data_IF_625847215420
#
_entry.id   IF_625847215420
#
_cell.length_a   1.000
_cell.length_b   1.000
_cell.length_c   1.000
_cell.angle_alpha   90.00
_cell.angle_beta   90.00
_cell.angle_gamma   90.00
#
_symmetry.space_group_name_H-M   'P 1'
#
loop_
_entity.id
_entity.type
_entity.pdbx_description
1 polymer ?
#
# COMPACT_ATOMS: atom_id res chain seq x y z
N UNK A 1 2.20 -16.33 15.13
CA UNK A 1 3.40 -16.03 14.26
C UNK A 1 4.52 -14.76 14.74
N UNK A 2 5.41 -14.52 14.57
CA UNK A 2 6.33 -13.50 15.38
C UNK A 2 5.82 -12.20 14.09
N UNK A 3 6.23 -10.88 14.56
CA UNK A 3 6.04 -9.68 14.93
C UNK A 3 6.41 -9.37 13.55
N UNK A 4 7.80 -9.71 13.85
CA UNK A 4 9.06 -9.53 12.86
C UNK A 4 8.62 -10.10 11.21
N UNK A 5 8.51 -11.53 11.24
CA UNK A 5 7.95 -11.85 10.05
C UNK A 5 7.06 -11.22 9.58
N UNK A 6 5.69 -10.85 10.22
CA UNK A 6 4.49 -9.95 9.62
C UNK A 6 5.56 -8.71 9.24
N UNK A 7 6.01 -7.88 9.20
CA UNK A 7 6.66 -6.63 9.41
C UNK A 7 6.86 -6.52 8.08
N UNK A 8 8.09 -7.74 7.95
CA UNK A 8 9.07 -8.11 6.49
C UNK A 8 8.05 -8.45 5.56
N UNK A 9 7.30 -9.27 5.55
CA UNK A 9 6.19 -9.56 4.63
C UNK A 9 5.14 -8.79 4.25
N UNK A 10 4.81 -7.38 5.15
CA UNK A 10 4.32 -6.39 4.82
C UNK A 10 5.08 -5.70 3.21
N UNK A 11 6.78 -5.38 4.09
CA UNK A 11 7.45 -4.44 3.28
C UNK A 11 7.61 -5.78 1.70
N UNK A 12 8.05 -6.91 2.17
CA UNK A 12 8.26 -7.55 0.62
C UNK A 12 7.03 -8.18 0.18
N UNK A 13 5.59 -8.19 0.75
CA UNK A 13 4.71 -8.62 0.15
C UNK A 13 3.89 -7.30 -0.64
N UNK A 14 4.26 -6.01 -0.26
CA UNK A 14 4.26 -4.99 -0.79
C UNK A 14 4.67 -4.33 -2.64
N UNK A 15 6.04 -5.25 -2.35
CA UNK A 15 7.39 -4.77 -3.15
C UNK A 15 7.07 -6.00 -4.35
N UNK A 16 6.96 -7.49 -3.91
CA UNK A 16 6.37 -8.33 -5.00
C UNK A 16 4.79 -8.07 -5.64
N UNK A 17 3.68 -7.51 -5.04
CA UNK A 17 3.16 -6.99 -5.26
C UNK A 17 2.59 -6.66 -6.59
N UNK A 18 3.61 -5.27 -6.25
CA UNK A 18 4.13 -4.06 -7.42
C UNK A 18 4.21 -4.49 -8.28
N UNK A 19 5.61 -5.23 -8.52
CA UNK A 19 6.53 -5.60 -8.90
C UNK A 19 5.58 -6.65 -10.50
N UNK A 20 5.12 -7.33 -9.70
CA UNK A 20 3.58 -8.29 -10.09
C UNK A 20 2.75 -7.66 -10.94
N UNK A 21 2.35 -7.44 -10.70
CA UNK A 21 1.00 -5.75 -10.92
C UNK A 21 1.53 -4.76 -11.82
N UNK A 22 2.31 -4.46 -12.02
CA UNK A 22 3.03 -3.81 -13.33
C UNK A 22 2.98 -5.17 -14.58
N UNK A 23 3.80 -6.13 -13.99
CA UNK A 23 4.01 -6.90 -15.13
C UNK A 23 2.37 -7.67 -15.51
N UNK A 24 1.61 -7.52 -14.94
CA UNK A 24 0.08 -8.17 -15.39
C UNK A 24 -0.65 -7.14 -16.59
N UNK A 25 0.08 -6.00 -15.99
CA UNK A 25 -0.43 -4.92 -17.04
C UNK A 25 -0.15 -5.16 -18.34
N UNK A 26 1.36 -5.67 -18.68
CA UNK A 26 1.78 -6.25 -19.80
C UNK A 26 1.35 -7.62 -20.16
N UNK A 27 1.42 -8.56 -19.01
CA UNK A 27 0.90 -10.32 -19.38
C UNK A 27 -0.44 -10.44 -18.82
N UNK A 28 -1.27 -9.95 -19.76
CA UNK A 28 -3.16 -9.70 -19.28
C UNK A 28 -3.76 -11.10 -18.78
N UNK A 29 -3.47 -12.26 -19.90
CA UNK A 29 -3.64 -13.31 -19.69
C UNK A 29 -3.18 -14.10 -18.41
N UNK A 30 -3.84 -15.01 -17.25
CA UNK A 30 -3.30 -15.67 -16.01
C UNK A 30 -1.71 -16.50 -16.47
N UNK A 31 -2.37 -16.96 -17.81
CA UNK A 31 -1.13 -18.28 -18.20
C UNK A 31 0.28 -17.80 -18.54
N UNK A 32 0.34 -16.46 -19.06
CA UNK A 32 1.12 -15.50 -19.71
C UNK A 32 1.95 -14.83 -18.51
N UNK A 33 1.17 -14.83 -17.52
CA UNK A 33 1.73 -13.97 -16.00
C UNK A 33 2.59 -14.87 -15.71
N UNK A 34 1.80 -16.05 -14.85
CA UNK A 34 2.47 -17.90 -14.36
C UNK A 34 4.11 -17.90 -15.68
N UNK A 35 3.99 -18.20 -16.42
CA UNK A 35 4.80 -18.26 -17.50
C UNK A 35 6.26 -17.26 -17.46
N UNK A 36 5.79 -15.99 -17.18
CA UNK A 36 7.02 -15.12 -17.57
C UNK A 36 7.23 -15.45 -15.45
N UNK A 37 6.63 -15.51 -14.59
CA UNK A 37 6.87 -15.46 -13.44
C UNK A 37 7.87 -16.68 -13.00
N UNK A 38 7.85 -17.86 -13.84
CA UNK A 38 8.60 -19.35 -13.75
C UNK A 38 9.66 -18.95 -14.44
N UNK A 39 10.23 -18.26 -15.85
CA UNK A 39 11.31 -18.06 -16.58
C UNK A 39 11.87 -17.15 -16.58
N UNK A 40 10.98 -15.59 -16.13
CA UNK A 40 11.49 -14.38 -16.19
C UNK A 40 12.45 -13.88 -14.92
N UNK A 41 13.44 -13.13 -15.21
CA UNK A 41 14.57 -12.69 -14.38
C UNK A 41 14.15 -11.62 -13.22
N UNK A 42 14.55 -10.50 -13.14
CA UNK A 42 14.28 -9.79 -11.81
C UNK A 42 12.93 -8.73 -12.03
N UNK A 43 12.10 -9.12 -10.67
CA UNK A 43 11.23 -8.25 -10.58
C UNK A 43 11.65 -7.26 -10.24
N UNK A 44 10.77 -6.12 -10.74
CA UNK A 44 11.33 -4.80 -11.16
C UNK A 44 9.97 -3.95 -10.24
N UNK A 45 10.46 -3.03 -9.47
CA UNK A 45 9.12 -2.17 -8.61
C UNK A 45 9.01 -0.74 -9.13
N UNK A 46 7.78 0.03 -8.79
CA UNK A 46 7.24 0.78 -9.42
C UNK A 46 7.62 1.90 -8.16
N UNK A 47 6.86 3.14 -8.47
CA UNK A 47 6.38 4.09 -7.61
C UNK A 47 5.86 4.03 -6.59
N UNK A 48 5.18 2.93 -6.51
CA UNK A 48 4.77 1.77 -4.91
C UNK A 48 5.78 1.76 -4.04
N UNK A 49 6.44 1.08 -4.51
CA UNK A 49 7.98 0.17 -3.57
C UNK A 49 8.25 2.00 -3.52
N UNK A 50 8.88 1.93 -4.39
CA UNK A 50 10.32 2.96 -4.58
C UNK A 50 9.81 4.23 -3.35
N UNK A 51 8.27 4.70 -3.47
CA UNK A 51 8.05 5.98 -2.22
C UNK A 51 7.71 4.69 -0.59
N UNK A 52 7.36 3.58 -1.05
CA UNK A 52 7.20 3.03 0.92
C UNK A 52 8.61 2.58 1.51
N UNK A 53 9.32 2.35 0.20
CA UNK A 53 10.84 2.32 1.36
C UNK A 53 11.83 3.86 1.37
N UNK A 54 10.99 5.20 0.56
CA UNK A 54 11.19 6.57 0.91
C UNK A 54 10.73 6.51 2.26
N UNK A 55 9.63 6.04 2.84
CA UNK A 55 9.19 6.32 3.68
C UNK A 55 9.61 6.10 4.92
N UNK A 56 9.65 4.59 4.85
CA UNK A 56 10.69 3.92 6.21
C UNK A 56 12.23 4.48 6.24
N UNK A 57 12.79 4.74 4.68
CA UNK A 57 14.59 5.73 5.31
C UNK A 57 13.26 7.14 5.96
N UNK A 58 13.22 7.85 5.65
CA UNK A 58 12.50 8.93 6.18
C UNK A 58 12.37 8.46 7.42
N UNK A 59 11.52 7.67 8.08
CA UNK A 59 11.25 7.32 9.71
C UNK A 59 12.67 6.90 10.51
N UNK A 60 13.45 5.89 9.60
CA UNK A 60 14.51 5.77 10.03
C UNK A 60 15.38 6.92 10.67
N UNK A 61 16.07 7.54 9.24
CA UNK A 61 16.47 8.67 9.92
C UNK A 61 16.20 9.71 10.91
N UNK A 62 14.58 10.26 10.81
CA UNK A 62 14.17 11.17 11.87
C UNK A 62 14.12 10.52 13.23
N UNK A 63 13.45 9.39 13.17
CA UNK A 63 12.68 8.49 14.05
C UNK A 63 11.47 9.71 14.50
N UNK A 64 10.74 9.67 13.78
CA UNK A 64 9.10 10.23 13.63
C UNK A 64 9.10 10.45 12.25
N UNK A 65 7.52 11.34 12.25
CA UNK A 65 6.86 11.27 10.88
C UNK A 65 6.76 12.46 11.29
N UNK A 66 8.23 13.36 9.99
CA UNK A 66 8.26 14.63 9.94
C UNK A 66 7.98 14.76 8.29
N UNK A 67 7.02 15.81 8.09
CA UNK A 67 6.58 15.91 6.69
C UNK A 67 7.79 16.61 5.40
N UNK A 68 8.54 17.34 6.37
CA UNK A 68 9.56 17.72 5.60
C UNK A 68 10.63 16.71 5.17
N UNK A 69 10.84 15.72 6.14
CA UNK A 69 12.02 14.74 6.21
C UNK A 69 11.09 13.83 5.09
N UNK A 70 10.05 13.72 5.27
CA UNK A 70 9.56 11.76 3.97
C UNK A 70 9.56 12.77 2.71
N UNK A 71 8.85 14.70 2.29
CA UNK A 71 8.94 14.90 1.03
C UNK A 71 10.40 15.08 1.38
N UNK A 72 11.68 15.39 1.46
CA UNK A 72 13.35 15.06 1.08
C UNK A 72 13.36 13.95 0.58
N UNK A 73 13.09 13.12 1.61
CA UNK A 73 13.36 11.73 0.94
C UNK A 73 12.81 11.26 -0.18
N UNK A 74 11.41 11.47 -0.58
CA UNK A 74 10.69 11.16 -1.69
C UNK A 74 11.13 12.21 -2.77
N UNK A 75 11.76 13.51 -2.77
CA UNK A 75 12.33 14.00 -3.97
C UNK A 75 13.88 13.85 -4.13
N UNK A 76 14.15 13.22 -3.19
CA UNK A 76 15.75 12.71 -3.51
C UNK A 76 15.65 11.37 -3.98
N UNK A 77 14.57 10.56 -3.72
CA UNK A 77 14.79 9.43 -4.43
C UNK A 77 13.94 9.46 -5.57
N UNK A 78 13.18 9.85 -6.03
CA UNK A 78 12.63 10.84 -7.42
C UNK A 78 13.91 11.28 -8.02
N UNK A 79 14.72 12.09 -7.86
CA UNK A 79 15.73 12.37 -8.38
C UNK A 79 17.20 11.61 -8.62
N UNK A 80 17.11 10.53 -7.85
CA UNK A 80 17.80 9.20 -8.88
C UNK A 80 16.80 7.96 -9.50
N UNK A 81 15.95 7.91 -9.28
CA UNK A 81 15.12 6.94 -10.28
C UNK A 81 14.04 7.56 -10.96
N UNK A 82 13.91 8.69 -11.57
CA UNK A 82 12.82 9.14 -11.82
C UNK A 82 11.65 8.43 -12.70
N UNK A 83 12.31 7.66 -13.65
CA UNK A 83 11.97 6.29 -14.74
C UNK A 83 10.86 5.55 -13.66
N UNK A 84 10.74 5.25 -12.48
CA UNK A 84 9.87 4.25 -11.41
C UNK A 84 8.07 5.16 -11.90
N UNK A 85 7.84 5.17 -13.58
CA UNK A 85 6.68 5.59 -12.97
C UNK A 85 5.90 6.39 -12.58
N UNK A 86 6.32 7.23 -12.06
CA UNK A 86 5.80 8.47 -11.10
C UNK A 86 4.97 9.05 -11.75
N UNK A 87 3.51 9.28 -11.06
CA UNK A 87 2.51 10.40 -11.43
C UNK A 87 3.44 11.65 -11.63
N UNK A 88 2.64 12.20 -12.81
CA UNK A 88 3.25 13.63 -13.25
C UNK A 88 3.36 14.73 -12.03
N UNK A 89 2.10 14.48 -11.21
CA UNK A 89 1.86 15.59 -9.84
C UNK A 89 2.95 15.17 -8.95
N UNK A 90 3.62 14.14 -8.99
CA UNK A 90 4.94 14.00 -7.56
C UNK A 90 5.85 15.35 -8.32
N UNK A 91 6.77 14.81 -9.38
CA UNK A 91 7.54 16.02 -9.47
C UNK A 91 6.98 17.44 -9.81
N UNK A 92 5.87 17.51 -10.08
CA UNK A 92 4.92 19.30 -10.00
C UNK A 92 5.23 19.82 -8.70
N UNK A 93 5.03 18.76 -7.59
CA UNK A 93 5.32 19.46 -5.93
C UNK A 93 6.53 19.76 -5.74
N UNK A 94 7.76 18.69 -5.80
CA UNK A 94 8.89 18.63 -5.68
C UNK A 94 9.45 20.07 -6.58
N UNK A 95 9.28 20.43 -7.77
CA UNK A 95 9.51 21.34 -8.28
C UNK A 95 8.87 22.82 -7.67
N UNK A 96 7.51 22.82 -7.68
CA UNK A 96 6.54 23.56 -6.62
C UNK A 96 7.45 24.07 -5.24
N UNK A 97 8.07 22.87 -4.58
CA UNK A 97 8.55 23.11 -3.25
C UNK A 97 10.12 23.96 -3.28
N UNK A 98 10.83 23.66 -4.29
CA UNK A 98 12.01 24.16 -4.78
C UNK A 98 12.08 25.62 -5.21
N UNK A 99 10.89 25.81 -5.72
CA UNK A 99 10.73 27.09 -6.35
C UNK A 99 10.29 28.54 -5.42
N UNK A 100 9.32 27.75 -4.59
CA UNK A 100 8.34 28.98 -3.86
C UNK A 100 8.86 28.70 -2.37
N UNK A 101 9.65 27.93 -1.72
CA UNK A 101 10.55 27.10 -0.69
C UNK A 101 9.34 27.07 0.45
N UNK A 102 7.76 26.21 -0.03
CA UNK A 102 6.81 26.28 0.90
C UNK A 102 7.24 24.40 1.17
N UNK A 103 5.72 24.52 1.98
CA UNK A 103 5.84 22.95 2.51
C UNK A 103 5.24 21.99 1.55
N UNK A 104 5.39 21.00 1.02
CA UNK A 104 5.34 19.74 0.91
C UNK A 104 3.89 19.62 0.37
N UNK A 105 3.04 19.63 1.77
CA UNK A 105 1.71 19.53 1.87
C UNK A 105 0.79 20.97 1.37
N UNK A 106 1.87 22.65 1.37
CA UNK A 106 1.20 23.57 0.62
C UNK A 106 1.21 23.30 -0.72
N UNK A 107 2.40 22.82 -1.27
CA UNK A 107 3.12 22.48 -2.40
C UNK A 107 1.77 21.22 -2.87
N UNK A 108 1.19 20.22 -2.56
CA UNK A 108 0.06 19.50 -2.64
C UNK A 108 -1.43 20.05 -3.00
N UNK A 109 -1.61 20.81 -2.16
CA UNK A 109 -2.94 21.25 -1.63
C UNK A 109 -2.82 22.66 -3.19
N UNK A 110 -1.75 22.95 -4.14
CA UNK A 110 -2.07 23.77 -4.99
C UNK A 110 -1.89 22.95 -6.28
N UNK A 111 -2.07 21.59 -6.45
CA UNK A 111 -2.74 20.91 -7.20
C UNK A 111 -4.16 20.58 -7.75
N UNK A 112 -4.11 20.43 -9.17
CA UNK A 112 -5.34 20.05 -9.54
C UNK A 112 -6.53 21.34 -9.38
N UNK A 113 -5.99 22.84 -9.69
CA UNK A 113 -6.90 24.14 -8.54
C UNK A 113 -7.58 24.08 -7.47
N UNK A 114 -6.36 23.51 -7.02
CA UNK A 114 -6.82 23.88 -5.15
C UNK A 114 -7.47 22.43 -4.70
N UNK A 115 -8.01 21.91 -5.23
CA UNK A 115 -9.19 20.66 -5.05
C UNK A 115 -7.65 18.96 -4.23
N UNK A 116 -6.90 19.07 -4.79
CA UNK A 116 -5.81 18.07 -4.16
C UNK A 116 -6.16 16.73 -5.49
N UNK A 117 -5.24 15.92 -4.99
CA UNK A 117 -5.02 14.89 -5.24
C UNK A 117 -5.89 13.72 -4.31
N UNK A 118 -6.89 13.06 -5.27
CA UNK A 118 -7.73 12.15 -4.60
C UNK A 118 -7.25 10.35 -5.10
N UNK A 119 -6.06 10.73 -5.95
CA UNK A 119 -5.13 9.28 -6.22
C UNK A 119 -5.03 8.44 -4.86
N UNK A 120 -4.40 7.31 -5.45
CA UNK A 120 -4.44 6.05 -4.26
C UNK A 120 -2.62 5.99 -4.25
N UNK A 121 -1.84 7.29 -4.60
CA UNK A 121 -0.71 7.35 -4.49
C UNK A 121 0.06 7.39 -2.96
N UNK A 122 -0.82 7.47 -2.19
CA UNK A 122 -0.79 8.03 -0.68
C UNK A 122 -1.30 6.64 0.21
N UNK A 123 -1.70 5.96 -0.53
CA UNK A 123 -2.31 4.87 0.23
C UNK A 123 -1.30 3.45 -0.03
N UNK A 124 -1.11 3.48 -1.57
CA UNK A 124 0.36 2.47 -1.77
C UNK A 124 1.42 2.37 -1.09
N UNK A 125 2.14 3.51 -0.62
CA UNK A 125 3.12 3.63 0.11
C UNK A 125 2.86 3.42 1.91
N UNK A 126 2.15 3.49 2.37
CA UNK A 126 1.26 4.01 3.57
C UNK A 126 1.78 2.93 5.03
N UNK A 127 1.62 1.92 3.95
CA UNK A 127 2.16 0.45 4.73
C UNK A 127 2.86 0.02 6.37
N UNK A 128 4.01 0.63 5.94
CA UNK A 128 5.21 0.63 7.46
C UNK A 128 4.62 1.25 8.08
N UNK A 129 3.84 2.56 7.95
CA UNK A 129 3.34 2.85 9.30
C UNK A 129 2.17 2.22 9.45
N UNK A 130 1.78 1.81 9.33
CA UNK A 130 0.27 0.70 9.87
C UNK A 130 1.22 -0.58 10.49
N UNK A 131 2.02 -1.01 10.04
CA UNK A 131 2.77 -2.31 10.97
C UNK A 131 3.62 -1.33 12.36
N UNK A 132 4.16 -0.47 12.19
CA UNK A 132 5.25 0.24 13.28
C UNK A 132 4.28 0.76 14.86
N UNK A 133 3.20 1.31 13.65
CA UNK A 133 1.75 2.09 14.74
C UNK A 133 0.78 1.26 15.07
N UNK A 134 0.94 -0.07 14.66
CA UNK A 134 -0.18 -0.27 14.74
C UNK A 134 -1.25 -0.41 16.15
N UNK A 135 -0.37 -0.16 17.06
CA UNK A 135 -1.27 -0.11 18.39
C UNK A 135 -1.03 1.39 18.98
N UNK A 136 -0.65 1.99 17.98
CA UNK A 136 -1.08 3.82 18.44
C UNK A 136 -2.17 4.18 18.45
N UNK A 137 -2.60 5.42 19.16
CA UNK A 137 -3.84 6.03 19.04
C UNK A 137 -3.70 7.33 17.86
N UNK A 138 -1.85 7.46 17.70
CA UNK A 138 -1.72 8.79 16.80
C UNK A 138 -1.76 8.15 15.47
N UNK A 139 -2.07 6.84 14.92
CA UNK A 139 -1.96 6.10 13.77
C UNK A 139 -2.39 6.77 12.88
N UNK A 140 -3.52 7.47 12.96
CA UNK A 140 -4.26 8.03 11.71
C UNK A 140 -3.61 9.48 11.58
N UNK A 141 -2.94 10.16 12.79
CA UNK A 141 -2.08 11.62 12.77
C UNK A 141 -0.93 11.40 12.16
N UNK A 142 -0.30 10.19 12.34
CA UNK A 142 0.70 9.68 11.42
C UNK A 142 0.73 9.96 10.02
N UNK A 143 0.03 9.16 9.76
CA UNK A 143 -0.67 8.83 8.30
C UNK A 143 -1.24 10.02 7.66
N UNK A 144 -1.64 10.89 8.03
CA UNK A 144 -2.20 12.00 7.49
C UNK A 144 -1.24 12.79 7.37
N UNK A 145 0.16 12.82 8.27
CA UNK A 145 0.98 13.88 7.63
C UNK A 145 1.99 13.19 6.69
N UNK A 146 2.08 12.07 6.27
CA UNK A 146 2.90 11.17 5.95
C UNK A 146 1.93 11.09 4.41
N UNK A 147 0.47 11.44 4.03
CA UNK A 147 -0.40 11.36 3.29
C UNK A 147 -0.32 12.89 2.31
N UNK A 148 -0.09 13.75 3.54
CA UNK A 148 -0.65 15.31 2.86
C UNK A 148 1.16 15.87 1.92
N UNK A 149 2.30 14.99 2.20
CA UNK A 149 2.89 15.02 1.19
C UNK A 149 2.79 15.06 0.11
N UNK A 150 2.27 14.68 -0.48
CA UNK A 150 1.61 14.71 -1.98
C UNK A 150 -0.08 14.21 -2.11
N UNK A 151 -0.45 14.06 -1.00
CA UNK A 151 -1.83 14.66 -1.32
C UNK A 151 -2.67 15.23 -0.10
N UNK A 152 -3.44 16.21 -1.07
CA UNK A 152 -4.21 17.09 -0.09
C UNK A 152 -6.05 16.77 0.12
N UNK A 153 -6.30 16.35 -1.19
CA UNK A 153 -8.09 15.84 -1.03
C UNK A 153 -8.00 15.20 0.30
N UNK A 154 -9.01 15.29 0.82
CA UNK A 154 -9.54 14.56 2.18
C UNK A 154 -9.90 13.01 2.10
N UNK A 155 -10.27 12.66 0.66
CA UNK A 155 -10.86 11.37 0.03
C UNK A 155 -9.07 10.53 0.00
N UNK A 156 -7.99 10.97 -0.53
CA UNK A 156 -6.71 10.87 -0.45
C UNK A 156 -6.14 10.49 0.47
N UNK A 157 -6.32 11.33 1.69
CA UNK A 157 -5.48 11.30 2.60
C UNK A 157 -6.22 9.44 4.10
N UNK A 158 -7.97 9.96 3.68
CA UNK A 158 -8.44 8.98 4.15
C UNK A 158 -8.07 7.68 3.65
N UNK A 159 -8.37 7.47 2.72
CA UNK A 159 -7.50 6.40 2.18
C UNK A 159 -6.61 5.87 2.83
N UNK A 160 -5.36 6.39 2.70
CA UNK A 160 -3.82 6.01 3.28
C UNK A 160 -4.14 5.64 4.51
N UNK A 161 -4.55 6.74 5.36
CA UNK A 161 -5.16 6.54 7.12
C UNK A 161 -6.07 5.13 6.97
N UNK A 162 -6.91 4.62 5.87
CA UNK A 162 -7.73 3.25 6.13
C UNK A 162 -6.58 2.42 5.89
N UNK A 163 -6.15 2.86 4.43
CA UNK A 163 -4.85 1.15 4.33
C UNK A 163 -3.89 1.19 5.75
N UNK A 164 -3.26 2.72 6.46
CA UNK A 164 -2.26 2.20 7.55
C UNK A 164 -3.24 1.26 8.60
N UNK A 165 -4.13 1.53 9.21
CA UNK A 165 -5.21 1.30 10.09
C UNK A 165 -5.42 -0.50 9.55
N UNK A 166 -5.68 -0.64 8.12
CA UNK A 166 -5.96 -2.24 7.65
C UNK A 166 -4.63 -3.09 7.84
N UNK A 167 -3.43 -2.57 7.62
CA UNK A 167 -2.38 -3.30 7.82
C UNK A 167 -2.01 -3.25 9.43
N UNK A 168 -2.09 -2.62 10.51
CA UNK A 168 -1.91 -2.56 11.59
C UNK A 168 -2.97 -3.56 12.15
N UNK A 169 -4.49 -3.78 11.65
CA UNK A 169 -5.28 -4.35 12.07
C UNK A 169 -5.06 -5.99 12.00
N UNK A 170 -4.35 -6.17 10.41
CA UNK A 170 -3.90 -7.78 10.44
C UNK A 170 -2.67 -8.01 11.11
N UNK A 171 -1.50 -7.23 10.88
CA UNK A 171 -0.72 -7.30 11.87
C UNK A 171 -0.84 -7.76 13.19
N UNK A 172 -2.13 -7.55 14.14
CA UNK A 172 -2.53 -8.27 15.07
C UNK A 172 -3.00 -8.96 15.47
N UNK A 173 -3.73 -9.59 14.12
CA UNK A 173 -4.43 -11.15 13.93
C UNK A 173 -3.48 -12.48 13.59
N UNK A 174 -4.04 -12.91 14.49
CA UNK A 174 -3.02 -14.45 13.97
C UNK A 174 -3.53 -15.79 13.02
N UNK A 175 -2.95 -16.00 11.72
CA UNK A 175 -3.26 -16.87 10.87
C UNK A 175 -4.25 -18.22 11.34
N UNK A 176 -3.83 -18.86 12.01
CA UNK A 176 -4.43 -19.98 13.03
C UNK A 176 -5.55 -19.98 13.76
N UNK A 177 -5.74 -18.36 14.09
CA UNK A 177 -7.48 -18.48 14.65
C UNK A 177 -8.10 -18.21 13.42
N UNK A 178 -9.38 -18.12 13.65
CA UNK A 178 -10.49 -17.58 13.12
C UNK A 178 -10.57 -16.07 12.41
N UNK A 179 -10.63 -16.16 11.39
CA UNK A 179 -10.19 -14.55 10.83
C UNK A 179 -11.76 -13.53 10.96
N UNK A 180 -11.65 -12.69 12.63
CA UNK A 180 -12.82 -12.17 12.62
C UNK A 180 -13.80 -11.16 11.27
N UNK A 181 -14.32 -11.73 10.22
CA UNK A 181 -14.21 -11.23 9.06
C UNK A 181 -15.18 -9.89 9.36
N UNK A 182 -16.22 -9.82 10.26
CA UNK A 182 -17.58 -8.53 10.46
C UNK A 182 -16.59 -7.63 11.14
N UNK A 183 -16.22 -8.14 12.58
CA UNK A 183 -14.89 -6.99 13.22
C UNK A 183 -14.36 -6.11 12.43
N UNK A 184 -13.62 -7.03 11.29
CA UNK A 184 -12.39 -6.41 10.54
C UNK A 184 -12.99 -5.25 9.23
N UNK A 185 -14.09 -5.85 8.72
CA UNK A 185 -14.78 -4.70 7.90
C UNK A 185 -15.39 -3.66 8.43
N UNK A 186 -16.34 -3.99 9.88
CA UNK A 186 -16.89 -2.84 10.51
C UNK A 186 -16.09 -1.72 11.10
N UNK A 187 -14.84 -2.18 11.59
CA UNK A 187 -13.31 -1.85 12.57
C UNK A 187 -12.83 -0.83 11.01
N UNK A 188 -12.87 -1.34 9.83
CA UNK A 188 -12.37 -0.54 8.71
C UNK A 188 -13.80 0.72 8.26
N UNK A 189 -14.75 0.59 8.12
CA UNK A 189 -16.24 1.19 8.10
C UNK A 189 -15.96 2.40 9.48
N UNK A 190 -15.72 2.21 10.44
CA UNK A 190 -15.72 2.98 11.16
C UNK A 190 -14.45 3.89 11.56
N UNK A 191 -13.48 3.20 11.29
CA UNK A 191 -12.18 4.21 10.95
C UNK A 191 -12.11 4.95 9.90
N UNK A 192 -12.65 4.80 8.78
CA UNK A 192 -12.63 5.45 7.76
C UNK A 192 -14.19 7.07 7.64
N UNK A 193 -13.00 7.99 7.19
CA UNK A 193 -14.09 9.35 7.44
C UNK A 193 -14.48 9.67 6.27
N UNK A 194 -14.56 9.31 5.17
CA UNK A 194 -14.63 9.43 3.83
C UNK A 194 -16.44 8.73 3.62
N UNK A 195 -17.24 8.79 2.95
CA UNK A 195 -19.22 8.49 3.22
C UNK A 195 -18.78 7.51 1.58
N UNK A 196 -18.00 7.50 0.38
CA UNK A 196 -18.14 6.64 -0.72
C UNK A 196 -16.95 5.30 -0.53
N UNK A 197 -15.91 5.71 0.51
CA UNK A 197 -14.92 4.77 1.08
C UNK A 197 -16.17 3.67 1.96
N UNK A 198 -16.67 4.50 2.61
CA UNK A 198 -17.45 3.66 3.83
C UNK A 198 -18.50 2.21 3.30
N UNK A 199 -19.49 3.26 2.21
CA UNK A 199 -20.37 2.71 1.49
C UNK A 199 -19.51 1.37 0.37
N UNK A 200 -18.37 1.30 -0.34
CA UNK A 200 -18.05 0.44 -0.68
C UNK A 200 -17.03 -0.54 0.31
N UNK A 201 -17.03 -0.56 1.47
CA UNK A 201 -16.62 -1.26 2.27
C UNK A 201 -18.06 -2.04 2.81
N UNK A 202 -18.90 -1.64 2.86
CA UNK A 202 -20.27 -2.52 3.36
C UNK A 202 -20.47 -3.27 1.91
N UNK A 203 -20.47 -2.46 1.17
CA UNK A 203 -20.68 -3.51 -0.48
C UNK A 203 -19.18 -4.54 -0.33
N UNK A 204 -18.05 -4.82 -0.20
CA UNK A 204 -17.21 -5.74 0.12
C UNK A 204 -17.41 -6.52 0.86
N UNK A 205 -18.11 -6.35 2.15
CA UNK A 205 -19.25 -7.18 3.11
C UNK A 205 -19.87 -7.85 2.28
N UNK A 206 -20.30 -7.38 1.80
CA UNK A 206 -21.74 -8.01 0.64
C UNK A 206 -21.34 -9.03 -0.11
N UNK A 207 -20.49 -8.82 -0.81
CA UNK A 207 -19.92 -9.36 -2.32
C UNK A 207 -18.91 -10.92 -1.44
N UNK A 208 -18.16 -10.58 -0.67
CA UNK A 208 -17.67 -12.03 0.59
C UNK A 208 -18.54 -12.67 1.09
N UNK A 209 -19.58 -12.36 1.62
CA UNK A 209 -21.14 -12.76 1.70
C UNK A 209 -21.70 -13.56 0.96
N UNK A 210 -22.08 -13.27 0.11
CA UNK A 210 -22.24 -14.00 -1.44
C UNK A 210 -21.37 -14.41 -2.11
N UNK A 211 -20.21 -14.85 -1.85
CA UNK A 211 -19.69 -15.17 -2.63
C UNK A 211 -19.12 -14.95 -3.71
N UNK A 212 -19.17 -13.44 -4.26
CA UNK A 212 -19.42 -13.21 -5.71
C UNK A 212 -17.34 -13.26 -5.86
N UNK A 213 -17.71 -13.75 -7.67
CA UNK A 213 -15.98 -13.58 -8.30
C UNK A 213 -15.87 -12.49 -8.14
N UNK A 214 -14.25 -12.16 -8.46
CA UNK A 214 -13.83 -11.12 -8.73
C UNK A 214 -13.94 -10.18 -9.90
N UNK A 215 -14.20 -10.78 -10.81
CA UNK A 215 -14.71 -10.13 -11.62
C UNK A 215 -16.47 -9.48 -11.72
N UNK A 216 -16.84 -9.77 -11.19
CA UNK A 216 -18.52 -9.36 -10.54
C UNK A 216 -17.93 -8.38 -9.78
N UNK A 217 -17.04 -8.36 -8.55
CA UNK A 217 -16.51 -7.30 -7.44
C UNK A 217 -15.68 -5.79 -8.53
N UNK A 218 -15.19 -6.30 -9.34
CA UNK A 218 -14.73 -5.32 -9.94
C UNK A 218 -15.44 -4.69 -10.81
N UNK A 219 -16.77 -4.97 -11.28
CA UNK A 219 -17.73 -4.24 -11.82
C UNK A 219 -18.57 -3.43 -10.83
N UNK A 220 -18.72 -4.11 -9.83
CA UNK A 220 -19.73 -3.33 -8.50
C UNK A 220 -18.66 -2.21 -7.66
N UNK A 221 -17.30 -2.50 -7.20
CA UNK A 221 -16.45 -1.43 -7.11
C UNK A 221 -15.91 -0.69 -7.54
N UNK A 222 -15.99 -0.87 -8.78
CA UNK A 222 -15.11 0.12 -10.41
C UNK A 222 -13.50 0.10 -9.91
N UNK A 223 -12.66 -0.13 -10.81
CA UNK A 223 -11.09 0.05 -10.89
C UNK A 223 -10.75 1.52 -11.63
N UNK A 224 -9.67 1.65 -10.96
CA UNK A 224 -8.91 2.87 -11.34
C UNK A 224 -8.30 3.29 -10.50
N UNK A 225 -7.09 4.84 -10.84
CA UNK A 225 -6.24 5.30 -9.57
C UNK A 225 -6.53 5.74 -8.56
N UNK A 226 -8.28 5.65 -8.21
CA UNK A 226 -8.99 6.74 -7.36
C UNK A 226 -8.85 5.87 -5.92
N UNK A 227 -8.39 6.30 -5.02
CA UNK A 227 -8.20 5.63 -3.63
C UNK A 227 -9.46 4.89 -3.51
N UNK A 228 -10.55 5.58 -3.54
CA UNK A 228 -12.14 5.04 -2.91
C UNK A 228 -12.42 3.63 -3.89
N UNK A 229 -11.95 3.76 -4.75
CA UNK A 229 -11.78 2.08 -5.68
C UNK A 229 -10.65 1.53 -5.45
N UNK A 230 -9.53 1.75 -5.21
CA UNK A 230 -8.51 0.87 -5.36
C UNK A 230 -8.36 0.03 -4.16
N UNK A 231 -8.53 0.79 -2.91
CA UNK A 231 -8.84 0.12 -1.23
C UNK A 231 -10.01 -0.88 -1.05
N UNK A 232 -11.04 -0.70 -1.37
CA UNK A 232 -12.23 -1.87 -1.10
C UNK A 232 -11.93 -2.94 -2.46
N UNK A 233 -11.43 -3.04 -3.51
CA UNK A 233 -11.25 -3.98 -4.00
C UNK A 233 -9.50 -4.46 -3.93
N UNK A 234 -8.45 -3.96 -3.09
CA UNK A 234 -7.64 -4.69 -2.91
C UNK A 234 -7.96 -5.41 -1.32
N UNK A 235 -8.86 -4.94 -0.75
CA UNK A 235 -9.63 -5.98 0.39
C UNK A 235 -10.11 -6.64 0.03
N UNK A 236 -10.97 -6.87 -0.84
CA UNK A 236 -12.03 -7.92 -1.21
C UNK A 236 -11.19 -9.08 -1.75
N UNK A 237 -10.24 -8.76 -2.37
CA UNK A 237 -9.06 -9.63 -3.21
C UNK A 237 -8.51 -10.08 -2.37
N UNK A 238 -7.12 -9.10 -0.78
CA UNK A 238 -7.34 -9.97 0.08
C UNK A 238 -8.36 -11.07 0.99
N UNK A 239 -8.97 -10.84 1.43
CA UNK A 239 -10.69 -11.49 2.22
C UNK A 239 -10.74 -12.72 1.50
N UNK A 240 -11.00 -12.69 -0.09
CA UNK A 240 -11.59 -13.76 -0.72
C UNK A 240 -10.41 -15.19 -0.86
N UNK A 241 -9.00 -14.41 -0.60
CA UNK A 241 -8.17 -15.50 -1.04
C UNK A 241 -7.04 -15.85 0.44
N UNK A 242 -7.49 -14.83 2.09
CA UNK A 242 -7.22 -14.32 2.76
C UNK A 242 -6.21 -15.51 3.13
N UNK A 243 -5.97 -16.39 3.02
CA UNK A 243 -4.86 -18.16 2.96
C UNK A 243 -3.99 -17.91 2.37
N UNK A 244 -4.20 -17.30 1.54
CA UNK A 244 -3.24 -17.58 0.41
C UNK A 244 -2.46 -16.27 -0.19
N UNK A 245 -1.21 -16.09 0.18
CA UNK A 245 -0.45 -14.72 -0.42
C UNK A 245 -1.01 -14.95 -2.17
N UNK A 246 -0.31 -15.60 -2.84
CA UNK A 246 -0.49 -15.68 -4.46
C UNK A 246 -1.96 -15.57 -4.87
N UNK A 247 -2.96 -16.44 -4.55
CA UNK A 247 -4.46 -16.06 -4.99
C UNK A 247 -4.88 -14.78 -4.45
N UNK A 248 -4.53 -14.12 -3.07
CA UNK A 248 -4.68 -12.62 -3.02
C UNK A 248 -4.00 -11.98 -3.68
N UNK A 249 -3.39 -12.00 -4.75
CA UNK A 249 -2.32 -10.91 -5.16
C UNK A 249 -2.70 -11.75 -6.88
N UNK A 250 -3.34 -12.48 -6.93
CA UNK A 250 -4.04 -12.89 -8.42
C UNK A 250 -5.29 -12.16 -8.98
N UNK A 251 -6.14 -12.36 -7.50
CA UNK A 251 -7.00 -12.05 -7.64
C UNK A 251 -7.14 -10.44 -7.65
N UNK A 252 -6.18 -9.85 -7.37
CA UNK A 252 -6.34 -8.39 -7.29
C UNK A 252 -6.00 -7.78 -8.79
N UNK A 253 -4.18 -8.63 -9.40
CA UNK A 253 -3.57 -7.89 -10.51
C UNK A 253 -4.54 -8.35 -11.80
N UNK A 254 -5.54 -9.50 -11.92
CA UNK A 254 -5.82 -10.17 -13.21
C UNK A 254 -7.20 -9.27 -13.40
N UNK A 255 -7.50 -8.30 -12.51
CA UNK A 255 -9.17 -7.92 -13.11
C UNK A 255 -9.19 -6.83 -13.34
N UNK A 256 -7.73 -5.84 -13.50
CA UNK A 256 -7.40 -4.62 -14.85
C UNK A 256 -6.96 -3.66 -13.65
N UNK A 257 -7.61 -2.59 -13.79
CA UNK A 257 -7.09 -1.76 -13.23
C UNK A 257 -6.12 -0.63 -12.63
N UNK A 258 -5.52 -0.48 -12.03
CA UNK A 258 -4.23 0.52 -11.76
C UNK A 258 -3.49 -0.92 -10.76
N UNK A 259 -3.18 -1.90 -11.73
CA UNK A 259 -3.03 -3.38 -11.24
C UNK A 259 -1.42 -3.16 -10.56
N UNK A 260 -0.72 -2.81 -10.58
CA UNK A 260 0.53 -2.33 -9.70
C UNK A 260 0.31 -1.81 -8.33
N UNK A 261 -0.36 -1.20 -8.19
CA UNK A 261 -1.19 -0.40 -6.72
C UNK A 261 -2.15 -1.35 -6.11
N UNK A 262 -2.57 -1.79 -6.98
CA UNK A 262 -3.89 -2.80 -6.47
C UNK A 262 -2.76 -4.42 -6.00
N UNK A 263 -1.73 -4.44 -6.89
CA UNK A 263 -0.82 -5.29 -6.27
C UNK A 263 -0.28 -4.95 -4.96
N UNK A 264 0.71 -4.19 -4.85
CA UNK A 264 1.36 -3.36 -3.68
C UNK A 264 0.16 -3.43 -2.99
N UNK A 265 -0.63 -2.91 -2.82
CA UNK A 265 -1.47 -2.81 -1.80
C UNK A 265 -2.53 -4.36 -1.39
N UNK A 266 -2.86 -4.91 -1.79
CA UNK A 266 -3.29 -6.39 -1.61
C UNK A 266 -2.26 -7.38 -0.98
N UNK A 267 -0.34 -7.09 -2.01
CA UNK A 267 0.75 -7.85 -1.03
C UNK A 267 0.37 -7.13 0.42
N UNK A 268 0.84 -5.72 0.49
CA UNK A 268 0.48 -5.49 2.34
C UNK A 268 0.03 -5.71 2.88
N UNK A 269 -1.37 -6.27 2.72
CA UNK A 269 -2.39 -6.60 3.27
C UNK A 269 -2.18 -8.23 3.59
N UNK A 270 -2.10 -9.15 2.71
CA UNK A 270 -1.77 -10.39 2.90
C UNK A 270 -0.67 -10.76 4.01
N UNK A 271 0.87 -9.81 3.31
CA UNK A 271 1.75 -10.30 4.05
C UNK A 271 1.69 -9.56 5.47
N UNK A 272 1.24 -8.93 5.46
CA UNK A 272 0.62 -8.39 6.89
C UNK A 272 -0.16 -9.11 8.15
N UNK A 273 -0.88 -9.95 7.35
CA UNK A 273 -1.66 -11.25 7.81
C UNK A 273 -0.78 -12.42 7.83
N UNK A 274 -0.59 -12.92 6.61
CA UNK A 274 0.53 -14.38 6.96
C UNK A 274 1.73 -14.48 6.89
N UNK A 275 2.35 -13.22 6.99
CA UNK A 275 3.75 -13.15 6.90
C UNK A 275 4.62 -13.35 6.03
N UNK A 276 5.93 -13.26 6.33
CA UNK A 276 7.27 -13.15 5.13
C UNK A 276 6.88 -15.04 4.59
N UNK A 277 6.75 -15.62 5.03
CA UNK A 277 6.93 -16.78 5.12
C UNK A 277 6.36 -17.90 3.93
N UNK A 278 4.88 -16.64 3.83
CA UNK A 278 3.84 -16.93 2.90
C UNK A 278 3.86 -16.60 2.04
N UNK A 279 5.16 -15.98 1.47
CA UNK A 279 5.38 -15.26 -0.06
C UNK A 279 6.25 -16.12 -0.63
N UNK A 280 6.04 -16.84 -1.94
CA UNK A 280 6.96 -17.36 -2.88
C UNK A 280 8.59 -16.95 -2.73
N UNK A 281 9.24 -17.83 -2.32
CA UNK A 281 10.40 -17.44 -2.33
C UNK A 281 11.70 -17.11 -3.24
N UNK A 282 10.93 -17.63 -3.94
CA UNK A 282 11.68 -17.58 -5.71
C UNK A 282 10.85 -16.20 -6.21
N UNK A 283 10.19 -15.37 -6.18
CA UNK A 283 9.59 -14.07 -5.95
C UNK A 283 10.37 -13.61 -5.47
N UNK A 284 10.47 -13.12 -3.68
CA UNK A 284 11.42 -12.47 -2.96
C UNK A 284 13.05 -12.60 -3.53
N UNK A 285 13.33 -13.73 -3.92
CA UNK A 285 14.66 -13.92 -4.68
C UNK A 285 15.13 -13.52 -5.51
N UNK A 286 13.95 -12.64 -6.17
CA UNK A 286 14.41 -12.01 -7.73
C UNK A 286 13.53 -10.55 -7.40
N UNK A 287 13.09 -10.09 -6.23
CA UNK A 287 12.95 -8.81 -5.93
C UNK A 287 14.19 -8.03 -6.33
N UNK A 288 14.22 -7.01 -6.57
CA UNK A 288 15.30 -5.71 -6.73
C UNK A 288 15.43 -5.36 -5.36
N UNK A 289 16.88 -5.19 -4.80
CA UNK A 289 16.68 -4.54 -3.63
C UNK A 289 16.39 -5.56 -2.60
N UNK A 290 15.96 -6.62 -2.51
CA UNK A 290 15.92 -7.49 -1.51
C UNK A 290 16.18 -7.67 0.03
N UNK A 291 17.48 -7.79 -0.10
CA UNK A 291 18.42 -7.71 1.02
C UNK A 291 18.11 -6.14 1.48
N UNK A 292 17.76 -4.89 1.02
CA UNK A 292 18.07 -3.59 1.35
C UNK A 292 16.30 -3.37 1.92
N UNK A 293 15.34 -4.32 1.75
CA UNK A 293 14.17 -3.99 1.81
C UNK A 293 13.83 -4.97 3.71
N UNK A 294 14.76 -5.77 3.59
CA UNK A 294 14.81 -6.76 4.42
C UNK A 294 15.84 -5.81 5.78
N UNK A 295 16.54 -5.31 4.88
CA UNK A 295 17.74 -4.39 6.25
C UNK A 295 16.52 -3.17 7.03
N UNK A 296 16.10 -2.77 5.96
CA UNK A 296 14.95 -1.54 6.59
C UNK A 296 14.04 -1.82 7.55
N UNK A 297 13.48 -3.33 6.90
CA UNK A 297 12.55 -4.30 7.95
C UNK A 297 12.85 -4.06 9.30
N UNK A 298 14.24 -4.72 9.70
CA UNK A 298 14.78 -4.80 10.53
C UNK A 298 15.08 -3.63 11.40
N UNK A 299 15.79 -2.43 10.66
CA UNK A 299 15.75 -0.78 11.33
C UNK A 299 14.65 -0.69 12.09
N UNK A 300 12.99 -0.40 10.99
CA UNK A 300 12.00 -0.04 11.34
C UNK A 300 11.62 -1.11 12.56
N UNK A 301 11.58 -2.27 12.89
CA UNK A 301 11.59 -3.30 13.49
C UNK A 301 11.83 -3.00 15.15
N UNK A 302 13.13 -2.34 15.05
CA UNK A 302 13.58 -1.45 16.26
C UNK A 302 13.23 -0.63 16.85
N UNK A 303 12.31 0.27 16.36
CA UNK A 303 11.90 1.68 16.69
C UNK A 303 10.42 1.23 16.85
N UNK A 304 9.80 0.05 16.70
CA UNK A 304 8.77 -0.20 17.77
C UNK A 304 8.20 -0.66 19.23
N UNK A 305 7.23 0.49 19.60
CA UNK A 305 6.86 1.02 20.80
C UNK A 305 8.12 1.84 21.32
N UNK A 306 9.47 2.57 20.52
CA UNK A 306 10.37 3.52 20.74
C UNK A 306 9.96 5.33 19.76
N UNK A 307 8.57 5.36 19.51
CA UNK A 307 8.76 6.47 18.79
C UNK A 307 7.09 6.71 18.86
N UNK A 308 6.59 7.76 19.31
CA UNK A 308 5.04 7.93 19.57
C UNK A 308 4.67 9.07 19.03
#
# INVERSE_FOLDING_TARGET
MSYEKKFLGVLLGGAVGDSIGELAAVHIAKESLEDWLNEGDILRYTDDTAMSLGLAEAIIEDQSVNEKIIGEKFQKNYAKEPWRSYSPSTPAIFAKVKRYEITYSKAAEQLYDGMGSFGNGAAMRIAPLGALFRNSKKLRKLSEVSAKVTHSHPMGIDGACLMSYAVGQLVNLDPNDKFPLNEFIIGLVKFSKNKEIRQKLLNVMELIAANRSPAEAAKELKLSQRVDETIPFAIYSFLKNKDSYRNSLFCAVLNGGDQDTLGSITGNLSGAYLGYDSIPKDWVSRIENSEYIESLSKQLNKLDGSIE
#
